data_IF_112006858687
#
_entry.id   IF_112006858687
#
_cell.length_a   1.000
_cell.length_b   1.000
_cell.length_c   1.000
_cell.angle_alpha   90.00
_cell.angle_beta   90.00
_cell.angle_gamma   90.00
#
_symmetry.space_group_name_H-M   'P 1'
#
loop_
_entity.id
_entity.type
_entity.pdbx_description
1 polymer ?
#
# COMPACT_ATOMS: atom_id res chain seq x y z
N UNK A 1 -13.82 7.23 -9.59
CA UNK A 1 -12.41 6.82 -8.86
C UNK A 1 -11.72 7.58 -7.96
N UNK A 2 -11.31 7.13 -6.63
CA UNK A 2 -11.46 7.61 -5.42
C UNK A 2 -10.25 6.76 -4.28
N UNK A 3 -9.54 7.34 -3.99
CA UNK A 3 -8.99 6.35 -2.37
C UNK A 3 -10.20 6.07 -1.54
N UNK A 4 -9.54 4.61 -0.97
CA UNK A 4 -10.38 3.72 -0.44
C UNK A 4 -10.37 4.46 1.04
N UNK A 5 -9.53 4.96 1.36
CA UNK A 5 -8.89 5.90 3.09
C UNK A 5 -10.32 6.55 3.16
N UNK A 6 -10.87 6.74 4.45
CA UNK A 6 -11.92 7.77 5.06
C UNK A 6 -11.43 8.75 5.04
N UNK A 7 -12.13 9.99 4.55
CA UNK A 7 -12.01 11.61 4.19
C UNK A 7 -11.58 11.82 6.05
N UNK A 8 -12.74 11.62 6.50
CA UNK A 8 -13.08 12.15 7.97
C UNK A 8 -12.46 10.39 9.09
N UNK A 9 -12.07 10.34 9.78
CA UNK A 9 -12.20 9.86 11.28
C UNK A 9 -11.62 10.48 11.88
N UNK A 10 -12.39 10.23 13.50
CA UNK A 10 -12.33 11.20 14.53
C UNK A 10 -10.91 11.90 14.60
N UNK A 11 -11.27 13.10 14.15
CA UNK A 11 -10.35 14.50 14.18
C UNK A 11 -8.94 13.52 13.20
N UNK A 12 -8.54 12.85 12.94
CA UNK A 12 -7.49 12.31 12.15
C UNK A 12 -7.78 10.91 11.17
N UNK A 13 -6.64 10.59 9.78
CA UNK A 13 -7.30 9.35 9.19
C UNK A 13 -6.72 8.53 10.08
N UNK A 14 -5.54 8.43 10.82
CA UNK A 14 -5.73 7.62 12.00
C UNK A 14 -5.35 8.09 13.28
N UNK A 15 -5.93 7.26 14.47
CA UNK A 15 -6.05 8.34 15.80
C UNK A 15 -4.29 7.85 16.13
N UNK A 16 -3.47 8.61 16.55
CA UNK A 16 -2.81 8.92 17.39
C UNK A 16 -0.82 8.96 16.79
N UNK A 17 -1.08 9.53 15.49
CA UNK A 17 -0.37 9.91 14.62
C UNK A 17 0.60 8.94 14.38
N UNK A 18 0.09 7.66 13.95
CA UNK A 18 1.37 6.81 13.67
C UNK A 18 2.63 7.30 12.60
N UNK A 19 3.35 6.95 13.12
CA UNK A 19 4.81 6.86 12.35
C UNK A 19 5.85 6.20 12.28
N UNK A 20 6.63 5.65 11.30
CA UNK A 20 7.67 4.38 11.47
C UNK A 20 8.62 5.07 12.19
N UNK A 21 8.84 4.02 12.95
CA UNK A 21 9.95 4.16 14.21
C UNK A 21 11.45 3.86 13.58
N UNK A 22 11.62 3.47 12.37
CA UNK A 22 12.77 3.39 11.73
C UNK A 22 12.63 3.72 10.29
N UNK A 23 13.82 4.21 9.45
CA UNK A 23 13.98 4.95 8.17
C UNK A 23 14.53 4.04 7.08
N UNK A 24 14.70 3.11 7.73
CA UNK A 24 15.18 1.88 6.57
C UNK A 24 13.46 1.23 6.45
N UNK A 25 12.93 0.85 5.75
CA UNK A 25 12.04 0.09 5.25
C UNK A 25 12.21 -0.41 4.49
N UNK A 26 11.43 -1.51 4.81
CA UNK A 26 11.14 -2.42 3.73
C UNK A 26 9.96 -2.50 3.02
N UNK A 27 9.93 -2.99 1.74
CA UNK A 27 8.53 -3.61 0.69
C UNK A 27 8.66 -4.89 0.22
N UNK A 28 7.11 -5.72 0.25
CA UNK A 28 7.65 -6.47 -0.65
C UNK A 28 5.82 -6.59 -1.30
N UNK A 29 5.97 -6.92 -2.85
CA UNK A 29 4.50 -7.43 -3.81
C UNK A 29 4.54 -8.88 -3.60
N UNK A 30 3.64 -9.14 -3.31
CA UNK A 30 2.78 -10.00 -2.82
C UNK A 30 1.98 -11.03 -4.06
N UNK A 31 1.56 -10.48 -4.77
CA UNK A 31 1.32 -10.41 -6.14
C UNK A 31 1.74 -9.59 -6.97
N UNK A 32 0.72 -10.04 -8.61
CA UNK A 32 0.56 -8.64 -9.42
C UNK A 32 -0.62 -9.17 -10.15
N UNK A 33 -0.97 -7.47 -10.70
CA UNK A 33 -2.11 -7.27 -11.73
C UNK A 33 -1.71 -8.18 -12.98
N UNK A 34 -2.30 -8.99 -13.69
CA UNK A 34 -2.52 -9.65 -15.13
C UNK A 34 -2.79 -8.45 -16.50
N UNK A 35 -2.69 -7.07 -15.82
CA UNK A 35 -2.92 -6.21 -16.83
C UNK A 35 -1.60 -5.36 -17.06
N UNK A 36 -0.56 -6.06 -16.39
CA UNK A 36 0.83 -5.20 -16.61
C UNK A 36 1.85 -6.15 -16.62
N UNK A 37 2.90 -5.95 -17.55
CA UNK A 37 4.18 -7.06 -17.10
C UNK A 37 4.88 -6.65 -15.54
N UNK A 38 5.13 -7.36 -15.05
CA UNK A 38 5.40 -7.71 -13.74
C UNK A 38 6.71 -6.45 -13.44
N UNK A 39 7.96 -6.34 -14.50
CA UNK A 39 8.86 -5.19 -14.82
C UNK A 39 8.42 -3.87 -14.14
N UNK A 40 6.93 -3.66 -15.13
CA UNK A 40 6.63 -2.36 -14.75
C UNK A 40 5.37 -1.74 -13.70
N UNK A 41 4.97 -2.85 -13.14
CA UNK A 41 4.57 -3.40 -11.75
C UNK A 41 5.69 -2.50 -10.82
N UNK A 42 6.82 -3.14 -10.70
CA UNK A 42 8.11 -3.07 -10.50
C UNK A 42 8.72 -1.49 -10.08
N UNK A 43 8.59 -1.14 -11.29
CA UNK A 43 9.20 -0.43 -11.77
C UNK A 43 8.27 1.02 -11.42
N UNK A 44 7.08 0.89 -11.34
CA UNK A 44 6.08 1.35 -10.60
C UNK A 44 5.81 2.06 -9.30
N UNK A 45 6.06 0.94 -8.66
CA UNK A 45 6.31 0.27 -7.26
C UNK A 45 7.69 1.51 -6.57
N UNK A 46 8.49 1.26 -7.34
CA UNK A 46 10.53 1.94 -7.24
C UNK A 46 10.04 3.60 -7.51
N UNK A 47 9.26 3.73 -8.16
CA UNK A 47 9.21 5.11 -8.85
C UNK A 47 8.12 5.87 -7.40
N UNK A 48 6.99 5.39 -7.03
CA UNK A 48 6.41 5.89 -6.05
C UNK A 48 6.98 5.89 -4.81
N UNK A 49 7.65 4.90 -3.89
CA UNK A 49 8.63 5.04 -3.09
C UNK A 49 9.54 6.18 -3.23
N UNK A 50 10.10 6.23 -4.81
CA UNK A 50 11.29 7.60 -4.83
C UNK A 50 10.86 8.87 -4.25
N UNK A 51 9.47 9.18 -5.02
CA UNK A 51 8.60 10.32 -4.21
C UNK A 51 8.89 11.17 -3.12
N UNK A 52 8.73 10.07 -1.92
CA UNK A 52 8.73 10.00 -0.65
C UNK A 52 10.46 10.15 0.15
N UNK A 53 11.22 9.38 -0.77
CA UNK A 53 12.90 8.96 -0.64
C UNK A 53 13.57 9.85 -0.77
N UNK A 54 13.25 11.31 -1.71
CA UNK A 54 13.84 12.27 -2.55
C UNK A 54 13.45 13.25 -1.63
N UNK A 55 12.51 13.70 -0.93
CA UNK A 55 12.57 14.96 0.42
C UNK A 55 12.27 14.23 1.83
N UNK A 56 12.68 12.81 2.26
CA UNK A 56 12.61 12.17 3.65
C UNK A 56 14.21 11.19 3.38
N UNK A 57 14.89 11.20 5.04
CA UNK A 57 15.44 10.24 5.36
C UNK A 57 15.16 8.80 5.01
N UNK A 58 13.46 8.26 4.19
CA UNK A 58 13.49 7.07 4.51
C UNK A 58 13.75 6.80 3.36
N UNK A 59 14.14 5.23 3.40
CA UNK A 59 15.06 4.37 2.77
C UNK A 59 13.89 3.12 2.38
N UNK A 60 13.81 2.79 0.57
CA UNK A 60 12.58 1.48 1.14
C UNK A 60 13.50 0.29 -0.04
N UNK A 61 13.42 -0.94 0.59
CA UNK A 61 14.49 -1.97 -0.19
C UNK A 61 13.27 -3.09 0.01
N UNK A 62 13.62 -3.46 -1.19
CA UNK A 62 12.23 -4.54 -1.68
C UNK A 62 13.19 -5.58 -1.28
N UNK A 63 11.98 -6.72 -0.47
CA UNK A 63 12.42 -7.98 0.04
C UNK A 63 11.81 -8.98 -0.81
N UNK A 64 12.10 -10.06 -1.15
CA UNK A 64 11.44 -11.40 -1.65
C UNK A 64 10.98 -12.84 -0.81
N UNK A 65 11.13 -12.82 0.40
CA UNK A 65 10.70 -13.86 0.79
C UNK A 65 10.41 -13.15 2.56
N UNK A 66 9.59 -13.55 3.55
CA UNK A 66 9.13 -12.99 4.66
C UNK A 66 8.26 -12.15 4.83
N UNK A 67 8.20 -11.18 6.15
CA UNK A 67 7.37 -10.19 6.42
C UNK A 67 7.97 -9.00 5.66
N UNK A 68 7.33 -7.94 5.22
CA UNK A 68 7.87 -6.86 5.36
C UNK A 68 7.08 -5.45 5.77
N UNK A 69 7.65 -4.40 6.33
CA UNK A 69 6.91 -3.16 6.67
C UNK A 69 5.88 -2.84 6.04
N UNK A 70 5.60 -2.88 4.86
CA UNK A 70 4.77 -3.01 3.58
C UNK A 70 4.69 -4.07 2.71
N UNK A 71 3.56 -4.40 2.84
CA UNK A 71 3.14 -5.11 1.99
C UNK A 71 1.76 -5.12 0.72
N UNK A 72 2.20 -5.25 -0.49
CA UNK A 72 1.92 -4.48 -1.56
C UNK A 72 1.47 -5.71 -1.99
N UNK A 73 -0.55 -5.90 -2.48
CA UNK A 73 -1.14 -6.53 -2.94
C UNK A 73 -2.15 -6.20 -3.84
N UNK A 74 -2.90 -6.58 -4.79
CA UNK A 74 -3.81 -6.61 -5.76
C UNK A 74 -4.71 -7.51 -5.10
N UNK A 75 -6.03 -6.90 -5.43
CA UNK A 75 -7.23 -8.05 -4.78
C UNK A 75 -8.29 -7.49 -5.24
N UNK A 76 -9.56 -8.13 -5.74
CA UNK A 76 -10.87 -7.80 -5.92
C UNK A 76 -12.34 -8.13 -4.83
N UNK A 77 -12.94 -7.16 -4.68
CA UNK A 77 -14.05 -7.69 -3.73
C UNK A 77 -13.57 -7.77 -1.70
N UNK A 78 -13.77 -8.46 -1.79
CA UNK A 78 -13.33 -9.70 -0.46
C UNK A 78 -11.84 -9.82 -0.24
N UNK A 79 -11.01 -9.13 0.00
CA UNK A 79 -9.16 -9.17 -0.28
C UNK A 79 -8.37 -9.74 1.05
N UNK A 80 -9.34 -10.03 1.82
CA UNK A 80 -8.68 -10.41 3.39
C UNK A 80 -8.30 -9.08 4.39
N UNK A 81 -8.65 -8.30 4.39
CA UNK A 81 -9.39 -7.27 5.53
C UNK A 81 -11.01 -7.07 5.60
N UNK A 82 -10.99 -5.94 6.63
CA UNK A 82 -12.32 -5.71 6.59
C UNK A 82 -13.03 -4.37 5.53
N UNK A 83 -12.41 -4.25 4.21
CA UNK A 83 -12.50 -2.95 3.44
C UNK A 83 -12.88 -3.46 1.80
N UNK A 84 -13.72 -4.42 1.90
CA UNK A 84 -13.64 -4.87 0.40
C UNK A 84 -13.98 -3.60 -0.85
N UNK A 85 -13.40 -3.89 -1.77
CA UNK A 85 -13.38 -3.26 -2.79
C UNK A 85 -14.83 -3.89 -3.69
N UNK A 86 -15.51 -2.06 -4.46
CA UNK A 86 -16.78 -1.94 -5.09
C UNK A 86 -16.79 -2.60 -6.41
N UNK A 87 -15.20 -2.93 -7.07
CA UNK A 87 -15.15 -2.92 -8.28
C UNK A 87 -15.37 -1.54 -9.63
N UNK A 88 -15.33 -1.96 -10.74
CA UNK A 88 -14.56 -0.96 -11.40
C UNK A 88 -15.11 0.59 -11.21
N UNK A 89 -14.20 1.50 -11.33
CA UNK A 89 -14.32 3.01 -11.22
C UNK A 89 -14.72 3.77 -10.07
N UNK A 90 -14.64 2.65 -9.28
CA UNK A 90 -14.86 3.37 -7.58
C UNK A 90 -13.72 3.51 -6.85
N UNK A 91 -13.33 2.43 -6.03
CA UNK A 91 -12.00 2.48 -5.22
C UNK A 91 -10.95 2.23 -5.71
N UNK A 92 -9.79 3.15 -5.90
CA UNK A 92 -9.03 2.64 -6.45
C UNK A 92 -7.99 0.97 -5.90
N UNK A 93 -8.10 2.24 -4.61
CA UNK A 93 -6.69 1.42 -3.71
C UNK A 93 -6.46 1.89 -2.20
N UNK A 94 -6.51 1.13 -1.09
CA UNK A 94 -6.37 1.99 0.24
C UNK A 94 -5.33 1.13 0.63
N UNK A 95 -4.61 1.91 1.68
CA UNK A 95 -3.43 2.06 2.51
C UNK A 95 -3.28 2.08 4.33
N UNK A 96 -3.02 0.73 4.91
CA UNK A 96 -3.29 1.46 6.62
C UNK A 96 -1.99 2.19 6.69
N UNK A 97 -2.00 2.59 7.82
CA UNK A 97 -0.85 3.61 8.56
C UNK A 97 0.42 2.80 9.11
N UNK A 98 1.24 3.22 9.25
CA UNK A 98 2.21 2.29 10.20
C UNK A 98 2.15 1.93 11.26
N UNK A 99 2.12 0.51 11.48
CA UNK A 99 2.08 -0.28 11.96
C UNK A 99 2.39 -1.63 12.14
N UNK A 100 1.94 -2.76 13.60
CA UNK A 100 2.73 -4.13 13.15
C UNK A 100 1.07 -4.67 12.31
N UNK A 101 1.56 -5.85 12.12
CA UNK A 101 0.45 -6.70 11.11
C UNK A 101 0.17 -5.95 10.07
N UNK A 102 -1.11 -5.78 10.04
CA UNK A 102 -1.43 -4.57 8.75
C UNK A 102 -1.20 -3.77 8.20
N UNK A 103 -0.06 -3.39 9.53
CA UNK A 103 -0.15 -1.61 9.33
C UNK A 103 0.93 -1.30 8.29
N UNK A 104 0.82 -0.50 7.24
CA UNK A 104 1.76 -0.03 6.37
C UNK A 104 1.23 -0.78 5.04
N UNK A 105 0.70 -1.77 5.24
CA UNK A 105 -0.01 -2.92 4.02
C UNK A 105 -0.73 -2.09 3.03
N UNK A 106 -1.07 -2.12 1.64
CA UNK A 106 -1.20 -1.17 0.44
C UNK A 106 -1.99 -2.47 -0.37
N UNK A 107 -3.38 -1.66 -0.25
CA UNK A 107 -4.02 -2.87 -1.22
C UNK A 107 -4.64 -1.93 -2.56
N UNK A 108 -4.30 -2.75 -4.10
CA UNK A 108 -4.57 -2.09 -4.97
C UNK A 108 -6.14 -2.70 -5.74
N UNK A 109 -7.58 -2.42 -6.15
CA UNK A 109 -8.39 -3.31 -6.98
C UNK A 109 -7.64 -3.50 -7.84
N UNK A 110 -8.14 -4.86 -8.08
CA UNK A 110 -7.66 -5.90 -9.42
C UNK A 110 -8.78 -5.96 -10.64
N UNK A 111 -9.95 -4.64 -9.95
CA UNK A 111 -10.93 -4.56 -11.25
C UNK A 111 -10.98 -2.98 -11.76
N UNK A 112 -10.15 -2.51 -12.04
CA UNK A 112 -9.49 -0.98 -12.10
C UNK A 112 -8.44 -1.28 -13.25
#
# INVERSE_FOLDING_TARGET
PRCGNPDVGEYSLFPGRPAWRTTALTYRILNYTPDMDQADVDTAIQRAFKVWSDVTPLTFTRIYDGTADIQISFGAGVHGDFYPFDGPHGTLAHAFAPGNGIGGDTHFDEHE
#
